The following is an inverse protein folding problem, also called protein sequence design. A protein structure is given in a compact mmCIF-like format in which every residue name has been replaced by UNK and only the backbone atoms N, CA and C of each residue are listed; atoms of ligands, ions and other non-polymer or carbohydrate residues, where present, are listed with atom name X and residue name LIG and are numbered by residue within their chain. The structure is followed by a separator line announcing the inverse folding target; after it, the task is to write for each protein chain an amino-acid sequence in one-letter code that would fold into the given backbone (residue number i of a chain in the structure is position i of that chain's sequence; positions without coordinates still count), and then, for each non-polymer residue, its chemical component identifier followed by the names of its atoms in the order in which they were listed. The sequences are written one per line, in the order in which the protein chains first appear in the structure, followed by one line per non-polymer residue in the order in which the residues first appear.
data_IF_372942407064
#
_entry.id   IF_372942407064
#
_cell.length_a   1.000
_cell.length_b   1.000
_cell.length_c   1.000
_cell.angle_alpha   90.00
_cell.angle_beta   90.00
_cell.angle_gamma   90.00
#
_symmetry.space_group_name_H-M   'P 1'
#
loop_
_entity.id
_entity.type
_entity.pdbx_description
1 polymer ?
#
# COMPACT_ATOMS: atom_id res chain seq x y z
N UNK A 1 10.22 14.92 -2.81
CA UNK A 1 9.50 14.58 -2.49
C UNK A 1 9.28 12.84 -2.81
N UNK A 2 9.03 12.16 -1.93
CA UNK A 2 8.36 10.67 -1.58
C UNK A 2 7.50 10.69 -2.57
N UNK A 3 7.43 9.73 -4.14
CA UNK A 3 6.12 9.64 -5.02
C UNK A 3 7.09 8.35 -4.82
N UNK A 4 5.68 7.29 -5.04
CA UNK A 4 5.42 5.84 -5.41
C UNK A 4 4.40 5.67 -6.38
N UNK A 5 3.83 4.68 -7.58
CA UNK A 5 3.26 4.28 -8.16
C UNK A 5 2.55 3.53 -7.06
N UNK A 6 1.25 3.47 -7.04
CA UNK A 6 -0.04 2.61 -6.79
C UNK A 6 -0.88 1.61 -7.41
N UNK A 7 -1.08 0.66 -7.39
CA UNK A 7 -1.62 -0.30 -8.07
C UNK A 7 -3.14 -1.47 -7.81
N UNK A 8 -4.23 -1.32 -8.01
CA UNK A 8 -5.19 -2.16 -8.08
C UNK A 8 -5.07 -3.53 -8.16
N UNK A 9 -4.16 -4.29 -7.89
CA UNK A 9 -3.80 -5.68 -8.67
C UNK A 9 -5.00 -6.81 -8.96
N UNK A 10 -5.89 -6.47 -8.57
CA UNK A 10 -7.18 -7.35 -8.39
C UNK A 10 -7.95 -6.15 -9.25
N UNK A 11 -8.15 -5.20 -10.09
CA UNK A 11 -8.75 -4.54 -11.42
C UNK A 11 -8.04 -5.33 -12.66
N UNK A 12 -7.26 -6.27 -13.06
CA UNK A 12 -7.65 -7.43 -14.05
C UNK A 12 -6.21 -7.03 -14.56
N UNK A 13 -5.06 -6.49 -13.94
CA UNK A 13 -3.87 -5.71 -14.39
C UNK A 13 -3.38 -7.41 -14.95
N UNK A 14 -2.55 -7.59 -15.80
CA UNK A 14 -2.14 -8.60 -16.36
C UNK A 14 -0.60 -8.34 -16.26
N UNK A 15 -0.07 -9.96 -16.46
CA UNK A 15 1.93 -9.84 -15.95
C UNK A 15 2.49 -8.88 -16.84
N UNK A 16 1.99 -8.82 -18.25
CA UNK A 16 2.47 -7.78 -19.14
C UNK A 16 2.74 -6.30 -18.53
N UNK A 17 1.52 -5.86 -18.32
CA UNK A 17 0.70 -4.97 -17.59
C UNK A 17 2.08 -3.99 -16.36
N UNK A 18 2.20 -5.67 -15.33
CA UNK A 18 2.94 -5.22 -14.27
C UNK A 18 4.55 -4.99 -14.60
N UNK A 19 4.70 -5.78 -15.60
CA UNK A 19 6.65 -5.58 -16.43
C UNK A 19 6.85 -4.05 -16.50
N UNK A 20 5.60 -3.39 -17.28
CA UNK A 20 5.67 -2.37 -17.92
C UNK A 20 5.39 -1.31 -17.10
N UNK A 21 4.57 -1.51 -16.11
CA UNK A 21 4.69 -0.17 -14.75
C UNK A 21 5.81 -0.35 -13.93
N UNK A 22 6.04 -1.34 -13.60
CA UNK A 22 7.31 -1.66 -12.41
C UNK A 22 8.54 -0.71 -13.68
N UNK A 23 9.12 -0.96 -14.71
CA UNK A 23 10.12 -0.49 -15.21
C UNK A 23 9.61 1.00 -15.81
N UNK A 24 8.50 1.63 -16.06
CA UNK A 24 7.53 2.85 -16.54
C UNK A 24 8.41 3.25 -15.35
N UNK A 25 7.46 3.28 -13.68
CA UNK A 25 7.88 3.97 -12.32
C UNK A 25 9.43 3.57 -12.27
N UNK A 26 10.33 2.67 -12.56
CA UNK A 26 11.73 3.15 -11.98
C UNK A 26 12.58 4.28 -13.16
N UNK A 27 11.96 4.12 -14.75
CA UNK A 27 12.64 4.84 -15.74
C UNK A 27 11.87 6.50 -15.36
N UNK A 28 11.03 6.45 -14.88
CA UNK A 28 10.41 8.08 -14.19
C UNK A 28 10.59 8.75 -12.89
N UNK A 29 11.88 7.66 -12.61
CA UNK A 29 12.81 8.07 -11.16
C UNK A 29 11.62 8.39 -9.51
N UNK A 30 10.56 7.26 -9.81
CA UNK A 30 9.63 6.98 -8.76
C UNK A 30 10.13 6.40 -7.41
N UNK A 31 9.73 6.41 -6.18
CA UNK A 31 10.94 6.05 -5.24
C UNK A 31 10.77 4.67 -5.16
N UNK A 32 9.10 4.15 -5.65
CA UNK A 32 8.67 2.86 -5.09
C UNK A 32 7.62 2.53 -5.70
N UNK A 33 7.10 0.89 -5.87
CA UNK A 33 5.89 0.34 -6.63
C UNK A 33 5.22 -0.41 -5.67
N UNK A 34 4.13 -0.23 -5.36
CA UNK A 34 3.12 -0.83 -4.57
C UNK A 34 2.09 -1.21 -5.08
N UNK A 35 1.42 -2.31 -4.60
CA UNK A 35 -0.16 -2.82 -5.20
C UNK A 35 -0.87 -3.40 -3.67
N UNK A 36 -2.02 -2.80 -3.63
CA UNK A 36 -3.11 -4.20 -3.00
C UNK A 36 -3.00 -5.60 -3.06
N UNK A 37 -3.28 -6.09 -1.70
CA UNK A 37 -3.02 -7.63 -1.46
C UNK A 37 -4.71 -7.71 -1.50
N UNK A 38 -5.28 -7.67 -2.79
CA UNK A 38 -6.74 -8.51 -3.08
C UNK A 38 -6.73 -9.47 -3.72
N UNK A 39 -7.48 -10.53 -3.87
CA UNK A 39 -7.93 -11.76 -4.48
C UNK A 39 -9.21 -10.95 -5.51
N UNK A 40 -10.38 -10.05 -5.01
CA UNK A 40 -11.30 -9.86 -5.40
C UNK A 40 -11.08 -8.29 -5.75
N UNK A 41 -11.45 -7.47 -6.68
CA UNK A 41 -12.21 -6.29 -7.17
C UNK A 41 -12.76 -5.85 -6.05
N UNK A 42 -12.41 -4.95 -5.12
CA UNK A 42 -13.00 -3.92 -4.51
C UNK A 42 -13.83 -3.39 -4.73
N UNK A 43 -14.30 -3.31 -6.20
CA UNK A 43 -15.47 -2.42 -6.67
C UNK A 43 -16.65 -3.41 -6.92
N UNK A 44 -16.67 -4.84 -6.55
CA UNK A 44 -17.58 -5.93 -6.39
C UNK A 44 -17.69 -6.69 -7.62
N UNK A 45 -16.61 -5.83 -8.56
CA UNK A 45 -16.36 -6.63 -10.10
C UNK A 45 -15.75 -7.76 -9.85
N UNK A 46 -16.56 -8.83 -9.50
CA UNK A 46 -16.04 -10.09 -9.36
C UNK A 46 -15.49 -11.09 -10.94
N UNK A 47 -15.76 -10.60 -11.65
CA UNK A 47 -15.24 -10.76 -13.12
C UNK A 47 -13.68 -10.27 -13.54
N UNK A 48 -12.73 -9.33 -12.42
CA UNK A 48 -11.82 -8.96 -12.19
C UNK A 48 -10.95 -10.01 -11.99
N UNK A 49 -10.02 -10.05 -12.75
CA UNK A 49 -8.77 -10.86 -11.82
C UNK A 49 -7.83 -10.56 -11.42
N UNK A 50 -7.17 -11.12 -10.32
CA UNK A 50 -5.57 -10.72 -9.75
C UNK A 50 -4.85 -11.91 -9.48
N UNK A 51 -3.84 -11.59 -9.94
CA UNK A 51 -2.53 -12.32 -9.84
C UNK A 51 -2.28 -11.97 -7.66
N UNK A 52 -1.38 -13.31 -7.41
CA UNK A 52 -1.27 -13.33 -6.12
C UNK A 52 -0.13 -11.94 -5.96
N UNK A 53 0.00 -11.40 -5.14
CA UNK A 53 0.41 -9.69 -4.24
C UNK A 53 2.47 -10.45 -4.75
N UNK A 54 2.63 -11.33 -3.76
CA UNK A 54 3.74 -11.50 -3.53
C UNK A 54 4.13 -12.28 -4.42
N UNK A 55 3.59 -13.33 -5.05
CA UNK A 55 4.14 -14.08 -6.22
C UNK A 55 4.20 -12.86 -6.86
N UNK A 56 4.20 -12.17 -6.86
CA UNK A 56 4.16 -10.93 -8.44
C UNK A 56 5.12 -10.24 -8.07
N UNK A 57 5.66 -9.46 -6.91
CA UNK A 57 6.90 -8.98 -6.44
C UNK A 57 7.90 -9.56 -6.59
N UNK A 58 7.75 -10.90 -5.96
CA UNK A 58 9.28 -11.61 -6.08
C UNK A 58 9.63 -11.93 -7.67
N UNK A 59 8.51 -11.76 -8.72
CA UNK A 59 9.07 -12.12 -9.65
C UNK A 59 9.48 -10.62 -10.21
N UNK A 60 8.64 -9.54 -10.21
CA UNK A 60 9.25 -8.03 -10.58
C UNK A 60 10.69 -7.61 -9.99
N UNK A 61 11.16 -8.34 -8.85
CA UNK A 61 12.30 -8.03 -7.98
C UNK A 61 13.48 -7.93 -8.85
N UNK A 62 13.90 -9.32 -9.76
CA UNK A 62 14.95 -8.87 -10.61
C UNK A 62 14.23 -8.63 -12.25
N UNK A 63 13.37 -7.81 -12.51
CA UNK A 63 13.20 -6.88 -13.57
C UNK A 63 12.99 -5.76 -13.43
N UNK A 64 13.35 -5.24 -12.36
CA UNK A 64 14.05 -3.98 -12.09
C UNK A 64 14.86 -3.98 -11.12
N UNK A 65 15.71 -2.37 -11.02
CA UNK A 65 16.75 -2.48 -10.72
C UNK A 65 17.03 -1.66 -9.12
N UNK A 66 16.40 -0.67 -9.00
CA UNK A 66 16.31 0.43 -8.34
C UNK A 66 15.24 0.74 -7.22
N UNK A 67 13.80 0.56 -7.70
CA UNK A 67 12.58 0.73 -7.30
C UNK A 67 12.26 -0.34 -6.29
N UNK A 68 11.79 0.39 -5.15
CA UNK A 68 11.23 -0.48 -4.07
C UNK A 68 9.86 -0.93 -4.38
N UNK A 69 9.79 -2.12 -3.91
CA UNK A 69 8.51 -2.79 -4.27
C UNK A 69 7.98 -3.28 -2.64
N UNK A 70 6.64 -3.73 -2.82
CA UNK A 70 5.85 -3.26 -1.49
C UNK A 70 4.39 -3.79 -1.76
N UNK A 71 3.98 -4.23 -0.56
CA UNK A 71 1.87 -3.85 -0.77
C UNK A 71 1.51 -3.17 0.25
N UNK A 72 0.27 -2.68 -0.02
CA UNK A 72 -0.75 -1.90 0.89
C UNK A 72 -1.52 -1.99 0.37
N UNK A 73 -2.02 -2.76 1.78
CA UNK A 73 -0.84 -3.39 2.61
C UNK A 73 -1.97 -5.06 2.39
N UNK A 74 -0.80 -6.09 2.92
CA UNK A 74 -1.32 -7.61 2.91
C UNK A 74 -2.13 -7.47 3.93
N UNK A 75 -3.34 -8.22 3.95
CA UNK A 75 -4.27 -8.69 4.85
C UNK A 75 -4.12 -9.97 5.92
N UNK A 76 -3.47 -9.08 7.78
CA UNK A 76 -3.15 -10.42 8.11
C UNK A 76 -4.04 -11.39 8.30
N UNK A 77 -5.10 -11.65 7.70
CA UNK A 77 -6.06 -12.89 7.57
C UNK A 77 -5.72 -13.63 6.00
N UNK A 78 -5.06 -13.29 5.44
CA UNK A 78 -4.79 -14.51 3.92
C UNK A 78 -3.60 -15.43 4.28
N UNK A 79 -2.98 -14.91 4.79
CA UNK A 79 -1.41 -15.67 5.19
C UNK A 79 -0.82 -16.44 6.92
N UNK A 80 -0.15 -17.54 6.77
CA UNK A 80 0.31 -17.80 8.17
C UNK A 80 1.10 -17.23 8.31
N UNK A 81 1.73 -16.32 9.66
CA UNK A 81 2.63 -15.44 9.53
C UNK A 81 3.92 -15.92 9.25
N UNK A 82 4.38 -16.88 9.34
CA UNK A 82 5.57 -17.89 8.86
C UNK A 82 5.42 -18.00 7.24
N UNK A 83 4.43 -18.02 6.73
CA UNK A 83 3.93 -17.71 5.25
C UNK A 83 4.76 -17.16 4.64
N UNK A 84 4.08 -15.71 5.10
CA UNK A 84 4.05 -13.99 4.91
C UNK A 84 5.77 -14.11 4.90
N UNK A 85 6.08 -13.95 6.41
CA UNK A 85 7.63 -13.80 6.31
C UNK A 85 8.52 -14.59 5.18
N UNK A 86 8.18 -15.75 4.75
CA UNK A 86 9.48 -16.43 4.28
C UNK A 86 8.91 -15.87 2.35
N UNK A 87 7.41 -15.88 2.46
CA UNK A 87 7.18 -14.84 0.83
C UNK A 87 7.55 -13.35 0.60
N UNK A 88 8.18 -12.12 1.79
CA UNK A 88 8.62 -11.20 1.89
C UNK A 88 10.13 -11.13 1.40
N UNK A 89 10.21 -12.66 2.72
CA UNK A 89 12.25 -12.37 2.67
C UNK A 89 12.85 -13.46 0.96
N UNK A 90 11.61 -13.78 0.47
CA UNK A 90 11.87 -14.36 -0.50
C UNK A 90 12.08 -13.07 -2.09
N UNK A 91 11.54 -12.58 -1.68
CA UNK A 91 11.04 -10.79 -2.87
C UNK A 91 12.16 -10.19 -2.37
N UNK A 92 12.65 -10.21 -1.16
CA UNK A 92 13.69 -9.29 -0.75
C UNK A 92 15.09 -9.70 -1.50
N UNK A 93 15.02 -11.13 -1.35
CA UNK A 93 16.22 -11.79 -1.67
C UNK A 93 16.06 -11.47 -3.36
N UNK A 94 15.40 -11.48 -3.70
CA UNK A 94 15.09 -11.50 -5.41
C UNK A 94 15.09 -10.16 -6.11
N UNK A 95 14.64 -9.56 -4.88
CA UNK A 95 15.08 -7.46 -5.66
C UNK A 95 16.25 -7.50 -4.64
N UNK A 96 17.51 -7.77 -4.28
CA UNK A 96 18.30 -7.52 -3.58
C UNK A 96 18.29 -6.44 -2.61
N UNK A 97 17.30 -6.66 -2.08
CA UNK A 97 16.95 -5.89 -0.56
C UNK A 97 15.98 -4.56 -0.42
N UNK A 98 15.07 -4.53 -1.52
CA UNK A 98 14.27 -3.69 -2.16
C UNK A 98 12.78 -3.40 -1.19
N UNK A 99 12.52 -4.43 -0.51
CA UNK A 99 11.18 -4.84 -0.13
C UNK A 99 10.59 -3.85 1.20
N UNK A 100 9.32 -3.95 1.16
CA UNK A 100 8.51 -3.05 1.76
C UNK A 100 7.30 -3.58 1.97
N UNK A 101 7.30 -4.57 3.49
CA UNK A 101 5.41 -5.07 4.09
C UNK A 101 5.01 -3.95 4.11
N UNK A 102 3.79 -3.76 3.45
CA UNK A 102 2.32 -3.30 3.89
C UNK A 102 1.70 -4.43 4.68
N UNK A 103 1.15 -4.22 6.01
CA UNK A 103 0.54 -4.85 6.69
C UNK A 103 -0.77 -4.24 7.27
N UNK A 104 -2.01 -4.90 7.72
CA UNK A 104 -3.40 -4.30 7.77
C UNK A 104 -3.92 -5.94 8.57
N UNK A 105 -4.93 -5.60 9.17
CA UNK A 105 -6.29 -6.01 10.10
C UNK A 105 -6.89 -6.69 9.17
N UNK A 106 -7.08 -6.39 7.70
CA UNK A 106 -7.98 -6.49 6.90
C UNK A 106 -9.03 -6.13 6.69
N UNK A 107 -10.11 -6.13 5.66
CA UNK A 107 -11.39 -5.47 5.69
C UNK A 107 -12.63 -5.85 4.84
N UNK A 108 -12.01 -6.63 3.87
CA UNK A 108 -13.16 -6.59 2.64
C UNK A 108 -13.97 -8.30 3.02
N UNK A 109 -14.98 -7.97 3.08
CA UNK A 109 -15.51 -9.34 3.89
C UNK A 109 -15.82 -10.40 2.20
N UNK A 110 -16.09 -9.73 1.12
CA UNK A 110 -16.69 -10.36 0.14
C UNK A 110 -15.36 -11.59 -0.48
N UNK A 111 -14.39 -11.14 -0.39
CA UNK A 111 -13.37 -12.14 -0.84
C UNK A 111 -12.84 -12.72 0.28
N UNK A 112 -12.93 -12.48 1.44
CA UNK A 112 -12.54 -13.82 2.44
C UNK A 112 -14.05 -15.07 2.22
N UNK A 113 -15.38 -14.38 2.13
CA UNK A 113 -16.55 -15.51 2.25
C UNK A 113 -15.74 -16.32 0.75
N UNK A 114 -15.62 -15.75 -0.37
CA UNK A 114 -15.47 -16.49 -1.71
C UNK A 114 -14.33 -17.02 -1.90
N UNK A 115 -13.14 -17.11 -0.81
CA UNK A 115 -12.12 -17.96 -1.04
C UNK A 115 -11.79 -18.62 0.79
N UNK A 116 -12.66 -18.32 0.95
CA UNK A 116 -12.89 -19.52 2.49
C UNK A 116 -11.86 -18.79 3.75
N UNK A 117 -11.96 -17.95 3.63
CA UNK A 117 -10.51 -17.15 4.79
C UNK A 117 -11.18 -16.71 5.52
N UNK A 118 -11.05 -16.95 7.02
CA UNK A 118 -11.71 -16.40 8.49
C UNK A 118 -11.60 -15.58 8.54
N UNK A 119 -13.45 -14.23 8.46
CA UNK A 119 -13.48 -13.50 8.87
C UNK A 119 -13.62 -13.10 10.37
N UNK A 120 -13.17 -12.93 11.22
CA UNK A 120 -13.88 -12.45 12.85
C UNK A 120 -14.24 -11.27 12.57
N UNK A 121 -14.71 -10.74 13.94
CA UNK A 121 -14.83 -9.77 14.22
C UNK A 121 -13.46 -8.67 14.34
N UNK A 122 -13.81 -7.39 14.30
CA UNK A 122 -12.47 -6.29 14.11
C UNK A 122 -11.50 -6.58 15.37
N UNK A 123 -12.78 -6.94 16.56
CA UNK A 123 -11.11 -7.00 17.83
C UNK A 123 -10.54 -8.29 17.37
N UNK A 124 -10.80 -9.73 17.26
CA UNK A 124 -10.19 -10.73 16.99
C UNK A 124 -9.05 -10.39 16.24
N UNK A 125 -9.25 -9.43 14.43
CA UNK A 125 -8.43 -9.06 13.43
C UNK A 125 -7.41 -8.51 14.19
N UNK A 126 -7.25 -7.61 14.80
CA UNK A 126 -6.66 -6.88 15.57
C UNK A 126 -5.51 -7.78 16.22
N UNK A 127 -6.07 -9.05 17.28
CA UNK A 127 -5.25 -9.44 17.93
C UNK A 127 -4.17 -10.20 17.29
N UNK A 128 -5.03 -11.04 16.24
CA UNK A 128 -4.09 -11.50 15.12
C UNK A 128 -3.17 -10.99 14.18
N UNK A 129 -3.58 -9.74 13.94
CA UNK A 129 -2.48 -8.62 13.41
C UNK A 129 -1.48 -8.10 14.72
N UNK A 130 -1.70 -8.35 16.10
CA UNK A 130 -0.44 -8.21 16.70
C UNK A 130 0.25 -9.39 17.00
N UNK A 131 0.05 -10.46 16.83
CA UNK A 131 0.73 -11.74 17.03
C UNK A 131 1.15 -11.71 15.63
N UNK A 132 1.26 -11.29 14.72
CA UNK A 132 1.42 -11.47 13.34
C UNK A 132 2.92 -10.71 13.44
N UNK A 133 2.49 -9.28 13.74
CA UNK A 133 4.08 -8.49 13.45
C UNK A 133 4.58 -8.43 14.27
N UNK A 134 4.74 -9.06 15.52
CA UNK A 134 5.62 -9.78 16.48
C UNK A 134 6.24 -10.84 16.15
N UNK A 135 5.56 -12.60 15.64
CA UNK A 135 6.30 -13.46 14.65
C UNK A 135 7.15 -13.03 13.56
N UNK A 136 6.69 -12.11 12.49
CA UNK A 136 7.32 -11.90 11.56
C UNK A 136 8.51 -10.75 12.01
N UNK A 137 8.38 -9.89 12.62
CA UNK A 137 9.40 -9.16 13.16
C UNK A 137 10.81 -10.65 13.49
N UNK A 138 10.06 -11.08 14.57
CA UNK A 138 10.96 -12.16 15.62
C UNK A 138 11.81 -13.39 14.34
N UNK A 139 10.71 -13.25 13.07
CA UNK A 139 11.52 -14.22 11.91
C UNK A 139 12.45 -13.37 11.67
N UNK A 140 12.16 -12.58 11.26
CA UNK A 140 13.31 -11.77 10.69
C UNK A 140 14.83 -11.15 11.28
N UNK A 141 14.55 -11.16 12.54
CA UNK A 141 15.55 -10.79 13.97
C UNK A 141 16.53 -11.36 14.19
N UNK A 142 15.61 -12.38 14.58
CA UNK A 142 15.84 -13.35 16.15
C UNK A 142 16.71 -14.69 15.57
N UNK A 143 18.00 -15.17 15.86
CA UNK A 143 17.99 -16.67 15.57
C UNK A 143 17.38 -17.90 15.90
N UNK A 144 16.85 -17.65 17.05
CA UNK A 144 15.59 -18.61 17.46
C UNK A 144 14.69 -18.41 18.25
N UNK A 145 13.68 -18.57 18.09
CA UNK A 145 12.50 -18.02 19.05
C UNK A 145 11.74 -19.61 19.13
N UNK A 146 10.74 -19.26 20.27
CA UNK A 146 9.68 -19.80 20.17
C UNK A 146 8.29 -19.03 21.00
N UNK A 147 7.45 -19.01 20.29
CA UNK A 147 6.14 -18.02 20.47
C UNK A 147 4.81 -18.84 20.97
N UNK A 148 4.04 -18.01 21.86
CA UNK A 148 2.88 -18.67 22.36
C UNK A 148 1.52 -17.90 22.63
N UNK A 149 0.98 -17.78 21.78
CA UNK A 149 -0.42 -16.37 21.65
C UNK A 149 -1.81 -17.17 21.50
N UNK A 150 -2.73 -16.46 21.73
CA UNK A 150 -4.03 -17.14 21.46
C UNK A 150 -4.21 -17.73 19.79
N UNK A 151 -3.77 -17.28 19.10
CA UNK A 151 -4.16 -17.61 17.30
C UNK A 151 -2.60 -18.24 16.96
N UNK A 152 -1.68 -18.54 17.58
CA UNK A 152 -0.44 -18.93 16.79
C UNK A 152 0.58 -19.58 17.85
N UNK A 153 1.47 -20.75 17.87
CA UNK A 153 2.16 -21.35 18.29
C UNK A 153 3.51 -21.69 17.65
N UNK A 154 4.31 -21.05 17.90
CA UNK A 154 5.91 -21.57 17.55
C UNK A 154 6.81 -21.78 18.13
N UNK A 155 7.39 -23.29 17.88
CA UNK A 155 8.14 -23.83 19.00
C UNK A 155 9.48 -24.17 18.08
N UNK A 156 10.78 -23.35 18.65
CA UNK A 156 12.11 -23.47 18.30
C UNK A 156 12.07 -22.67 17.07
N UNK A 157 11.62 -21.52 16.28
CA UNK A 157 11.73 -21.71 15.14
C UNK A 157 13.04 -21.18 14.61
N UNK A 158 13.79 -21.15 13.53
CA UNK A 158 14.79 -20.59 13.19
C UNK A 158 14.65 -20.38 11.94
N UNK A 159 13.83 -19.35 11.30
CA UNK A 159 13.55 -18.67 10.48
C UNK A 159 14.76 -18.10 9.02
N UNK A 160 15.24 -19.16 8.55
CA UNK A 160 16.80 -19.09 7.69
C UNK A 160 16.12 -19.11 5.86
N UNK A 161 16.41 -18.29 4.79
CA UNK A 161 17.35 -17.35 5.35
C UNK A 161 16.70 -16.12 6.09
N UNK A 162 17.42 -15.02 6.18
CA UNK A 162 17.53 -13.55 6.93
C UNK A 162 16.81 -12.81 5.71
N UNK A 163 16.47 -12.08 5.77
CA UNK A 163 16.32 -10.88 5.33
C UNK A 163 17.76 -10.25 4.27
N UNK A 164 17.68 -9.45 3.33
CA UNK A 164 18.82 -9.12 2.56
C UNK A 164 19.25 -7.62 3.86
N UNK A 165 18.58 -7.20 3.84
CA UNK A 165 18.69 -5.82 4.90
C UNK A 165 17.07 -5.88 5.78
N UNK A 166 17.36 -4.14 6.41
CA UNK A 166 16.01 -4.27 7.61
C UNK A 166 14.74 -4.44 6.43
N UNK A 167 13.51 -4.84 6.64
CA UNK A 167 12.67 -4.92 5.72
C UNK A 167 12.06 -3.84 6.28
N UNK A 168 11.14 -2.31 6.08
CA UNK A 168 10.47 -1.60 6.40
C UNK A 168 9.05 -2.23 6.53
N UNK A 169 8.22 -2.38 7.73
CA UNK A 169 6.45 -2.63 7.73
C UNK A 169 6.23 -1.44 7.99
N UNK A 170 4.94 -1.51 6.79
CA UNK A 170 3.65 -0.05 6.71
C UNK A 170 2.62 -0.34 7.54
N UNK A 171 2.03 -0.29 8.35
CA UNK A 171 0.90 -0.34 8.55
C UNK A 171 0.01 0.59 8.08
N UNK A 172 -1.40 0.50 7.95
CA UNK A 172 -2.22 0.85 7.06
C UNK A 172 -3.66 0.93 7.81
N UNK A 173 -3.97 2.17 7.68
CA UNK A 173 -5.57 2.61 7.91
C UNK A 173 -6.29 3.77 8.42
N UNK A 174 -7.45 3.83 9.27
CA UNK A 174 -8.03 5.53 9.35
C UNK A 174 -7.10 5.91 11.21
N UNK A 175 -6.15 5.24 11.46
CA UNK A 175 -5.49 5.85 13.03
C UNK A 175 -6.04 5.40 13.84
N UNK A 176 -7.37 4.51 14.20
CA UNK A 176 -7.74 3.84 15.30
C UNK A 176 -7.26 4.01 16.71
N UNK A 177 -7.10 3.69 17.73
CA UNK A 177 -6.42 3.74 19.33
C UNK A 177 -5.34 2.18 18.82
N UNK A 178 -6.11 1.37 18.18
CA UNK A 178 -5.58 -0.15 18.71
C UNK A 178 -4.44 -0.19 17.34
N UNK A 179 -5.05 0.81 16.18
CA UNK A 179 -3.92 0.11 14.89
C UNK A 179 -2.92 1.44 15.02
N UNK A 180 -2.89 2.58 16.05
CA UNK A 180 -1.70 3.07 16.27
C UNK A 180 -0.74 3.08 17.19
N UNK A 181 -1.60 2.32 18.23
CA UNK A 181 -0.64 1.79 19.42
C UNK A 181 0.16 0.45 18.69
N UNK A 182 -0.05 -0.19 17.79
CA UNK A 182 0.30 -1.03 17.12
C UNK A 182 1.66 -1.05 16.16
N UNK A 183 1.29 0.25 15.65
CA UNK A 183 2.15 0.85 14.35
C UNK A 183 3.22 1.89 15.64
N UNK A 184 3.22 2.34 16.87
CA UNK A 184 4.35 2.63 17.45
C UNK A 184 5.13 1.80 18.04
N UNK A 185 4.90 0.61 17.70
CA UNK A 185 5.43 -0.48 18.33
C UNK A 185 6.44 -1.07 17.17
N UNK A 186 5.58 -1.39 16.42
CA UNK A 186 6.26 -2.40 14.98
C UNK A 186 6.75 -1.51 13.60
N UNK A 187 5.93 -0.51 13.77
CA UNK A 187 5.63 -0.34 11.95
C UNK A 187 7.29 0.88 11.98
N UNK A 188 8.00 0.88 10.39
CA UNK A 188 8.58 2.10 9.88
C UNK A 188 7.87 3.31 9.50
N UNK A 189 6.43 3.44 9.35
CA UNK A 189 5.92 4.15 8.31
C UNK A 189 4.43 3.73 9.01
N UNK A 190 3.19 4.36 8.97
CA UNK A 190 2.01 4.70 8.71
C UNK A 190 1.11 5.41 7.91
N UNK A 191 0.65 4.51 6.72
CA UNK A 191 -0.15 4.99 5.71
C UNK A 191 -1.55 5.10 6.06
N UNK A 192 -2.13 6.07 5.16
CA UNK A 192 -3.50 6.18 5.39
C UNK A 192 -4.47 6.37 3.83
N UNK A 193 -5.23 6.19 3.55
CA UNK A 193 -6.37 6.38 2.17
C UNK A 193 -7.02 6.99 2.38
N UNK A 194 -7.25 7.27 1.16
CA UNK A 194 -8.34 9.17 0.62
C UNK A 194 -8.55 9.80 2.28
N UNK A 195 -7.85 10.70 2.82
CA UNK A 195 -7.75 11.03 3.99
C UNK A 195 -8.51 12.76 3.02
N UNK A 196 -8.99 13.48 3.53
CA UNK A 196 -9.47 14.81 3.37
C UNK A 196 -8.42 15.55 4.06
N UNK A 197 -8.05 16.52 4.18
CA UNK A 197 -6.96 17.29 4.71
C UNK A 197 -7.08 17.23 6.21
N UNK A 198 -8.40 17.66 6.92
CA UNK A 198 -9.06 17.64 8.17
C UNK A 198 -8.69 16.35 8.56
N UNK A 199 -9.25 14.59 7.81
CA UNK A 199 -8.25 13.18 8.29
C UNK A 199 -7.40 13.37 8.38
N UNK A 200 -6.28 14.32 7.52
CA UNK A 200 -4.22 13.83 8.03
C UNK A 200 -4.48 14.62 9.24
N UNK A 201 -5.18 16.00 9.36
CA UNK A 201 -4.25 16.69 10.76
C UNK A 201 -4.91 15.63 12.27
N UNK A 202 -6.38 15.04 11.89
CA UNK A 202 -6.50 14.65 13.33
C UNK A 202 -5.69 13.44 13.07
N UNK A 203 -5.64 12.12 12.14
CA UNK A 203 -4.54 10.96 12.02
C UNK A 203 -3.46 11.34 12.22
N UNK A 204 -2.56 12.42 12.19
CA UNK A 204 -1.17 12.45 12.46
C UNK A 204 -0.66 13.27 13.81
N UNK A 205 -2.38 13.94 14.27
CA UNK A 205 -2.00 13.73 15.89
C UNK A 205 -2.02 12.67 16.93
N UNK A 206 -3.12 11.88 16.49
CA UNK A 206 -3.09 10.58 17.30
C UNK A 206 -1.82 9.67 17.04
N UNK A 207 -0.86 9.51 15.48
CA UNK A 207 -0.20 8.53 15.45
C UNK A 207 1.10 9.23 16.15
N UNK A 208 0.89 10.82 16.32
CA UNK A 208 2.35 11.24 17.27
C UNK A 208 2.22 11.02 19.18
N UNK A 209 0.89 11.07 19.18
CA UNK A 209 0.18 10.65 20.38
C UNK A 209 1.10 9.04 20.90
N UNK A 210 0.06 8.84 20.50
CA UNK A 210 0.81 6.89 19.99
C UNK A 210 2.43 7.08 20.49
N UNK A 211 2.87 7.47 19.42
CA UNK A 211 4.30 7.50 19.57
C UNK A 211 4.96 8.15 20.18
N UNK A 212 4.88 9.29 21.05
CA UNK A 212 4.66 9.57 22.39
C UNK A 212 4.35 8.65 23.17
N UNK A 213 3.38 8.31 23.44
CA UNK A 213 3.59 7.08 24.64
C UNK A 213 4.16 5.87 24.52
N UNK A 214 4.75 5.44 23.21
CA UNK A 214 5.54 4.43 23.27
C UNK A 214 7.04 4.73 23.50
N UNK A 215 7.32 5.95 23.70
CA UNK A 215 8.97 6.61 23.68
C UNK A 215 9.28 6.66 22.66
N UNK A 216 8.79 7.16 21.64
CA UNK A 216 9.86 7.07 20.10
C UNK A 216 9.39 8.07 19.54
N UNK A 217 9.96 8.58 18.18
CA UNK A 217 9.82 9.56 17.70
C UNK A 217 8.46 9.27 16.47
N UNK A 218 8.02 10.41 16.12
CA UNK A 218 6.93 10.44 15.15
C UNK A 218 6.98 10.12 14.05
N UNK A 219 6.36 8.58 13.72
CA UNK A 219 6.26 8.08 12.19
C UNK A 219 5.87 8.82 11.08
N UNK A 220 7.05 8.28 10.48
CA UNK A 220 6.55 8.79 8.82
C UNK A 220 5.25 8.18 8.75
N UNK A 221 4.64 9.46 8.36
CA UNK A 221 2.79 9.50 7.72
C UNK A 221 2.83 9.39 5.87
N UNK A 222 2.44 8.44 5.25
CA UNK A 222 2.23 8.57 4.22
C UNK A 222 0.33 8.53 3.63
N UNK A 223 0.27 9.09 2.83
CA UNK A 223 -1.31 8.55 2.18
C UNK A 223 -1.38 7.70 0.68
N UNK A 224 -2.43 6.85 0.68
CA UNK A 224 -2.27 6.65 -0.73
C UNK A 224 -4.00 7.21 -0.84
N UNK A 225 -3.59 7.68 -2.45
CA UNK A 225 -5.30 8.36 -3.27
C UNK A 225 -4.96 8.28 -4.44
N UNK A 226 -6.02 8.15 -5.23
CA UNK A 226 -6.66 8.64 -6.26
C UNK A 226 -5.75 9.58 -7.26
N UNK A 227 -5.00 9.27 -8.08
CA UNK A 227 -4.30 10.29 -8.88
C UNK A 227 -4.77 9.98 -10.81
N UNK A 228 -4.97 11.81 -11.01
CA UNK A 228 -5.65 11.74 -12.75
C UNK A 228 -4.27 12.97 -12.96
N UNK A 229 -3.15 12.64 -13.76
CA UNK A 229 -2.57 13.95 -13.98
C UNK A 229 -2.71 14.20 -15.97
N UNK A 230 -2.35 15.49 -16.17
CA UNK A 230 -2.64 15.47 -17.65
C UNK A 230 -1.14 16.53 -17.95
N UNK A 231 -0.73 16.65 -19.35
CA UNK A 231 0.39 17.82 -19.28
C UNK A 231 -0.82 19.02 -19.71
N UNK A 232 -2.13 19.14 -19.95
CA UNK A 232 -2.70 19.96 -19.44
C UNK A 232 -4.23 19.64 -19.22
N UNK A 233 -4.69 20.55 -19.10
CA UNK A 233 -6.32 20.38 -19.10
C UNK A 233 -7.22 19.42 -19.81
N UNK A 234 -7.20 19.55 -20.59
CA UNK A 234 -7.92 18.67 -22.14
C UNK A 234 -7.32 16.87 -21.71
N UNK A 235 -6.36 16.78 -21.00
CA UNK A 235 -5.59 15.08 -21.11
C UNK A 235 -5.93 14.78 -19.62
N UNK A 236 -6.13 15.79 -19.00
CA UNK A 236 -6.95 15.58 -17.68
C UNK A 236 -8.50 14.97 -18.01
N UNK A 237 -8.86 15.70 -18.51
CA UNK A 237 -10.60 15.63 -18.82
C UNK A 237 -10.23 14.09 -19.84
N UNK A 238 -9.61 13.90 -20.82
CA UNK A 238 -9.71 12.59 -21.38
C UNK A 238 -9.31 11.20 -20.34
N UNK A 239 -8.31 11.71 -19.71
CA UNK A 239 -8.01 10.41 -18.53
C UNK A 239 -9.25 10.24 -17.54
N UNK A 240 -9.70 11.27 -16.85
CA UNK A 240 -11.20 11.24 -16.47
C UNK A 240 -12.19 10.50 -16.62
N UNK A 241 -12.55 10.91 -18.50
CA UNK A 241 -13.01 10.32 -19.56
C UNK A 241 -12.77 8.87 -19.43
N UNK A 242 -12.09 8.03 -19.31
CA UNK A 242 -11.31 6.97 -19.68
C UNK A 242 -11.75 6.31 -18.51
N UNK A 243 -11.31 6.51 -16.75
CA UNK A 243 -11.56 6.17 -15.73
C UNK A 243 -13.03 6.00 -15.41
N UNK A 244 -14.08 7.24 -15.73
CA UNK A 244 -15.59 7.29 -15.44
C UNK A 244 -15.81 5.77 -16.22
N UNK A 245 -15.66 5.30 -17.71
CA UNK A 245 -16.25 4.51 -18.27
C UNK A 245 -15.38 3.05 -17.73
N UNK A 246 -14.58 3.27 -17.67
CA UNK A 246 -14.12 1.85 -16.24
C UNK A 246 -14.32 1.57 -15.54
N UNK A 247 -15.35 2.94 -14.44
CA UNK A 247 -15.77 2.90 -13.44
C UNK A 247 -17.10 2.59 -13.41
N UNK A 248 -17.77 2.54 -15.08
CA UNK A 248 -19.08 2.50 -14.75
C UNK A 248 -19.87 3.86 -13.78
N UNK A 249 -18.97 4.91 -13.56
CA UNK A 249 -19.60 6.49 -13.45
C UNK A 249 -20.45 7.19 -14.19
N UNK A 250 -21.64 7.53 -13.82
CA UNK A 250 -22.49 8.38 -14.56
C UNK A 250 -22.39 10.11 -13.88
N UNK A 251 -22.67 10.39 -15.42
CA UNK A 251 -22.87 11.96 -14.92
C UNK A 251 -21.55 12.54 -15.96
N UNK A 252 -21.41 13.88 -15.80
CA UNK A 252 -20.65 14.92 -16.58
C UNK A 252 -19.12 14.41 -16.01
N UNK A 253 -17.76 14.66 -16.79
CA UNK A 253 -16.67 14.33 -16.55
C UNK A 253 -15.95 15.68 -15.57
N UNK A 254 -16.77 16.68 -15.24
CA UNK A 254 -16.54 17.77 -14.62
C UNK A 254 -17.13 17.38 -13.19
N UNK A 255 -18.22 17.08 -13.37
CA UNK A 255 -19.29 16.92 -12.44
C UNK A 255 -18.42 15.74 -11.06
N UNK A 256 -17.96 14.62 -11.82
CA UNK A 256 -17.22 13.61 -11.21
C UNK A 256 -15.71 13.93 -10.62
N UNK A 257 -15.31 14.94 -11.58
CA UNK A 257 -13.61 15.23 -11.22
C UNK A 257 -13.90 16.44 -9.94
N UNK A 258 -14.67 16.89 -9.70
CA UNK A 258 -15.30 18.13 -8.70
C UNK A 258 -15.34 16.90 -7.29
N UNK A 259 -16.62 15.89 -7.79
CA UNK A 259 -16.49 14.94 -5.96
C UNK A 259 -15.61 14.38 -5.74
N UNK A 260 -14.26 13.91 -6.70
CA UNK A 260 -13.38 13.54 -6.31
C UNK A 260 -11.84 14.49 -5.58
N UNK A 261 -12.05 15.90 -5.64
CA UNK A 261 -10.96 16.82 -5.67
C UNK A 261 -10.60 16.95 -4.35
N UNK A 262 -11.54 16.72 -3.39
CA UNK A 262 -10.88 16.80 -1.49
C UNK A 262 -10.02 15.72 -1.48
N UNK A 263 -10.34 14.00 -1.71
CA UNK A 263 -9.21 13.26 -1.92
C UNK A 263 -8.27 13.09 -2.68
N UNK A 264 -8.50 13.29 -4.23
CA UNK A 264 -7.34 12.52 -5.22
C UNK A 264 -6.52 13.74 -5.62
N UNK A 265 -5.70 13.80 -6.10
CA UNK A 265 -4.60 14.32 -6.62
C UNK A 265 -4.88 14.22 -8.29
N UNK A 266 -5.60 15.37 -8.73
CA UNK A 266 -5.78 16.09 -10.01
C UNK A 266 -5.38 16.70 -10.85
N UNK A 267 -5.00 17.21 -11.66
CA UNK A 267 -4.89 17.98 -12.75
C UNK A 267 -3.41 18.24 -13.51
N UNK A 268 -3.15 19.21 -13.73
CA UNK A 268 -1.42 19.61 -14.46
C UNK A 268 -0.44 19.27 -13.63
N UNK A 269 0.59 19.23 -13.98
CA UNK A 269 1.63 18.78 -12.43
C UNK A 269 2.17 20.07 -11.91
N UNK A 270 1.12 21.36 -11.98
CA UNK A 270 1.37 22.55 -10.98
C UNK A 270 0.52 22.10 -10.13
N UNK A 271 -1.18 21.55 -10.47
CA UNK A 271 -2.01 21.75 -9.58
C UNK A 271 -1.76 20.48 -8.72
N UNK A 272 -1.36 19.80 -9.37
CA UNK A 272 -1.11 18.27 -8.50
C UNK A 272 0.16 18.88 -7.38
N UNK A 273 0.89 19.37 -7.79
CA UNK A 273 2.03 19.87 -7.01
C UNK A 273 1.96 20.62 -6.02
N UNK A 274 0.56 21.40 -6.05
CA UNK A 274 0.04 22.33 -5.15
C UNK A 274 -0.28 21.31 -4.32
N UNK A 275 -1.40 20.85 -4.64
CA UNK A 275 -2.25 19.91 -3.62
C UNK A 275 -1.11 18.68 -2.62
N UNK A 276 0.00 17.74 -3.72
CA UNK A 276 0.69 17.85 -2.68
C UNK A 276 1.63 18.55 -1.40
N UNK A 277 1.74 19.74 -2.03
CA UNK A 277 2.25 20.41 -1.05
C UNK A 277 1.38 21.00 0.12
N UNK A 278 0.02 21.01 0.12
CA UNK A 278 -0.77 20.96 1.09
C UNK A 278 -0.95 19.87 2.18
N UNK A 279 -0.69 18.67 1.41
CA UNK A 279 -0.26 17.29 2.23
C UNK A 279 1.19 17.61 2.89
N UNK A 280 1.93 17.83 2.39
CA UNK A 280 3.24 18.19 2.97
C UNK A 280 3.00 19.05 4.37
N UNK A 281 2.60 19.94 4.19
CA UNK A 281 2.09 21.00 4.98
C UNK A 281 1.37 20.44 6.55
N UNK A 282 0.55 19.24 5.92
CA UNK A 282 0.04 18.65 7.36
C UNK A 282 0.58 17.65 7.46
N UNK A 283 1.60 17.09 7.70
CA UNK A 283 3.18 16.57 8.01
C UNK A 283 2.99 15.24 7.21
N UNK A 284 2.64 14.49 6.06
CA UNK A 284 2.52 14.23 4.98
C UNK A 284 3.95 14.14 4.41
N UNK A 285 4.67 12.87 4.24
CA UNK A 285 6.16 12.35 3.81
C UNK A 285 6.11 11.86 2.48
N UNK A 286 4.96 11.02 2.36
CA UNK A 286 5.13 9.89 1.25
C UNK A 286 3.90 9.95 0.37
N UNK A 287 4.08 9.60 -0.64
CA UNK A 287 2.49 9.42 -1.30
C UNK A 287 3.01 8.51 -2.64
N UNK A 288 1.16 7.40 -2.44
CA UNK A 288 1.38 6.39 -2.50
C UNK A 288 -0.02 7.18 -4.04
N UNK A 289 0.46 7.36 -5.16
CA UNK A 289 -0.39 7.82 -5.96
C UNK A 289 -1.07 6.52 -6.98
N UNK A 290 -2.31 6.58 -6.42
CA UNK A 290 -3.42 5.06 -7.27
C UNK A 290 -3.39 5.39 -8.95
N UNK A 291 -2.80 5.07 -9.39
CA UNK A 291 -2.81 4.67 -10.91
C UNK A 291 -3.83 3.47 -11.30
N UNK A 292 -5.08 4.00 -12.10
CA UNK A 292 -6.21 3.01 -12.33
C UNK A 292 -5.87 3.23 -14.34
N UNK A 293 -5.44 3.52 -15.28
CA UNK A 293 -5.43 3.22 -16.30
C UNK A 293 -4.05 2.42 -16.62
N UNK A 294 -4.43 1.04 -16.26
CA UNK A 294 -2.99 0.38 -16.29
C UNK A 294 -1.96 0.24 -17.71
N UNK A 295 -2.65 0.80 -18.71
CA UNK A 295 -2.12 1.00 -20.08
C UNK A 295 -1.12 2.43 -20.61
N UNK A 296 -1.65 3.02 -19.80
CA UNK A 296 -1.30 4.63 -19.86
C UNK A 296 -0.16 4.92 -19.18
N UNK A 297 1.08 4.54 -19.88
CA UNK A 297 2.40 4.96 -19.15
C UNK A 297 2.82 6.10 -18.98
N UNK A 298 2.71 6.72 -20.07
CA UNK A 298 2.62 8.34 -20.26
C UNK A 298 2.29 9.29 -19.01
N UNK A 299 1.25 8.81 -18.10
CA UNK A 299 0.63 9.64 -16.96
C UNK A 299 1.95 9.04 -15.78
N UNK A 300 2.21 8.08 -15.59
CA UNK A 300 3.80 7.08 -14.98
C UNK A 300 4.85 8.24 -15.25
N UNK A 301 5.21 8.74 -16.13
CA UNK A 301 6.14 9.26 -16.65
C UNK A 301 5.67 10.88 -16.00
N UNK A 302 4.21 11.13 -15.94
CA UNK A 302 4.43 12.56 -15.76
C UNK A 302 4.31 12.58 -13.84
N UNK A 303 4.08 11.49 -13.28
CA UNK A 303 4.47 11.22 -11.65
C UNK A 303 5.43 11.43 -10.80
N UNK A 304 6.46 11.04 -12.31
CA UNK A 304 8.06 11.35 -12.23
C UNK A 304 8.49 13.06 -12.14
N UNK A 305 7.61 13.66 -12.39
CA UNK A 305 7.86 15.68 -12.42
C UNK A 305 7.12 16.35 -11.36
N UNK A 306 6.67 15.35 -10.15
CA UNK A 306 6.41 16.04 -9.30
C UNK A 306 7.55 15.65 -7.82
N UNK A 307 7.64 16.83 -7.27
CA UNK A 307 9.27 17.36 -6.54
C UNK A 307 8.62 17.39 -5.13
#
# INVERSE_FOLDING_TARGET
MAINLMIEGQESVTWPQWVALAQAAEAAGLEGMFRSDHYVSVQGRTERTALDAWATLAALGPMTSTIRLGTMVTPASFRHPSVLAKQVVTADHTSAGRVELGLGAGWHRLEHDMHGFAFAGVGTRFDVLAEQLEIISRQWSDERFSFTGEHYTLTDCEARPKPVGRIPIIMGGSAGPRGVTLAARWAAEYNTTFPSMQAVTRRRERLDAACAAAGRDPLPLSIMTGCILGADTAEVEERASRLMALSRAEGSVTAWLTGLADEWVIGTIEQAQERLDLYRTAGVSRFMLQHQLHDDLDMVALMGQLR
#
